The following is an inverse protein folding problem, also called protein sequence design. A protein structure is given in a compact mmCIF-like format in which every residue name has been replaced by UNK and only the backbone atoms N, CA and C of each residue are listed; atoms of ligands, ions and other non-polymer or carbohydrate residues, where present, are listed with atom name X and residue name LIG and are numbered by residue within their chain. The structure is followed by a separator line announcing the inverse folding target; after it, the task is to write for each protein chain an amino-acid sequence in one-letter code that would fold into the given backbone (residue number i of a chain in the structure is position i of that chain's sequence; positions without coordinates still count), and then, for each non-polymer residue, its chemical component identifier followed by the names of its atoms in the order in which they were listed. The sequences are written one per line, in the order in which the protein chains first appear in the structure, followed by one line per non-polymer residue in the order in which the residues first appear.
data_IF_592350117619
#
_entry.id   IF_592350117619
#
_cell.length_a   1.000
_cell.length_b   1.000
_cell.length_c   1.000
_cell.angle_alpha   90.00
_cell.angle_beta   90.00
_cell.angle_gamma   90.00
#
_symmetry.space_group_name_H-M   'P 1'
#
loop_
_entity.id
_entity.type
_entity.pdbx_description
1 polymer ?
#
# COMPACT_ATOMS: atom_id res chain seq x y z
N UNK A 1 36.52 -13.52 31.06
CA UNK A 1 36.53 -13.85 29.28
C UNK A 1 35.32 -12.52 29.02
N UNK A 2 36.38 -11.44 28.93
CA UNK A 2 35.64 -9.99 28.85
C UNK A 2 35.95 -9.43 26.99
N UNK A 3 35.00 -9.99 26.31
CA UNK A 3 35.42 -9.72 24.77
C UNK A 3 34.81 -8.13 24.95
N UNK A 4 35.34 -7.29 24.24
CA UNK A 4 35.28 -5.95 24.59
C UNK A 4 34.13 -5.53 23.51
N UNK A 5 33.73 -6.73 22.51
CA UNK A 5 32.57 -6.54 21.27
C UNK A 5 30.95 -6.55 21.47
N UNK A 6 30.85 -7.06 22.99
CA UNK A 6 29.60 -8.17 23.71
C UNK A 6 28.86 -6.57 23.39
N UNK A 7 27.56 -6.30 22.74
CA UNK A 7 26.35 -5.53 23.45
C UNK A 7 25.61 -6.77 23.54
N UNK A 8 25.50 -6.35 24.77
CA UNK A 8 23.99 -7.22 25.68
C UNK A 8 23.03 -7.07 24.75
N UNK A 9 22.24 -8.39 23.87
CA UNK A 9 20.76 -8.11 23.64
C UNK A 9 19.92 -7.65 24.04
N UNK A 10 18.93 -6.78 23.76
CA UNK A 10 17.92 -5.74 24.64
C UNK A 10 17.32 -7.30 24.77
N UNK A 11 16.94 -7.14 26.54
CA UNK A 11 15.82 -7.63 27.03
C UNK A 11 16.35 -9.62 27.19
N UNK A 12 17.97 -9.73 27.19
CA UNK A 12 17.96 -10.83 27.76
C UNK A 12 18.05 -12.06 28.55
N UNK A 13 17.29 -11.58 29.72
CA UNK A 13 16.49 -12.75 30.47
C UNK A 13 15.04 -12.63 30.17
N UNK A 14 14.23 -11.61 29.18
CA UNK A 14 12.75 -12.22 28.48
C UNK A 14 13.24 -12.84 27.51
N UNK A 15 14.00 -12.82 27.14
CA UNK A 15 14.48 -13.34 25.63
C UNK A 15 14.51 -14.81 25.59
N UNK A 16 15.14 -15.28 26.98
CA UNK A 16 15.84 -16.76 27.54
C UNK A 16 14.85 -17.30 28.13
N UNK A 17 13.74 -16.23 29.15
CA UNK A 17 11.93 -16.62 29.33
C UNK A 17 11.44 -17.68 28.02
N UNK A 18 11.58 -16.69 26.91
CA UNK A 18 10.52 -17.29 25.79
C UNK A 18 10.85 -18.23 25.50
N UNK A 19 12.78 -18.46 25.26
CA UNK A 19 13.07 -19.31 24.62
C UNK A 19 13.14 -21.23 25.36
N UNK A 20 12.93 -20.67 26.94
CA UNK A 20 12.82 -22.04 27.80
C UNK A 20 10.96 -22.37 28.21
N UNK A 21 10.45 -21.41 27.43
CA UNK A 21 8.79 -22.12 27.41
C UNK A 21 8.91 -21.75 29.02
N UNK A 22 8.77 -20.44 29.93
CA UNK A 22 8.60 -20.45 30.87
C UNK A 22 7.45 -19.11 31.10
N UNK A 23 6.32 -19.53 30.49
CA UNK A 23 5.22 -18.63 30.57
C UNK A 23 4.70 -18.07 31.85
N UNK A 24 5.10 -18.84 33.11
CA UNK A 24 4.12 -18.40 34.34
C UNK A 24 5.42 -17.31 34.97
N UNK A 25 7.01 -17.21 34.57
CA UNK A 25 7.56 -16.29 34.60
C UNK A 25 7.35 -15.09 34.30
N UNK A 26 7.08 -15.10 32.88
CA UNK A 26 6.80 -13.78 31.77
C UNK A 26 5.26 -13.32 32.45
N UNK A 27 4.28 -13.95 33.06
CA UNK A 27 3.06 -14.11 33.55
C UNK A 27 3.60 -12.78 35.37
N UNK A 28 4.40 -13.32 35.45
CA UNK A 28 5.01 -12.56 36.58
C UNK A 28 5.03 -10.69 36.76
N UNK A 29 3.86 -10.16 37.82
CA UNK A 29 4.00 -8.91 37.88
C UNK A 29 5.05 -8.09 37.79
N UNK A 30 6.42 -8.32 37.91
CA UNK A 30 7.39 -7.77 37.67
C UNK A 30 7.87 -7.64 36.35
N UNK A 31 7.85 -8.89 35.53
CA UNK A 31 8.19 -9.31 33.85
C UNK A 31 7.16 -8.04 33.34
N UNK A 32 5.40 -8.16 33.59
CA UNK A 32 4.77 -7.67 32.82
C UNK A 32 4.70 -6.20 33.09
N UNK A 33 5.23 -5.79 34.62
CA UNK A 33 5.30 -4.11 34.56
C UNK A 33 6.37 -3.88 34.05
N UNK A 34 7.79 -4.25 34.02
CA UNK A 34 8.72 -4.00 33.03
C UNK A 34 8.41 -3.78 31.90
N UNK A 35 7.94 -5.13 31.09
CA UNK A 35 7.14 -4.96 29.55
C UNK A 35 6.65 -3.29 29.32
N UNK A 36 5.25 -2.91 30.29
CA UNK A 36 4.63 -2.30 30.24
C UNK A 36 5.32 -0.91 30.12
N UNK A 37 5.81 -0.58 31.05
CA UNK A 37 7.09 0.47 31.29
C UNK A 37 8.05 1.02 30.20
N UNK A 38 7.87 -0.20 29.19
CA UNK A 38 8.90 -0.11 28.09
C UNK A 38 7.79 0.05 27.21
N UNK A 39 6.77 -0.46 27.06
CA UNK A 39 6.01 -0.18 26.35
C UNK A 39 5.26 1.35 26.14
N UNK A 40 5.25 1.42 27.42
CA UNK A 40 4.52 2.77 27.48
C UNK A 40 5.27 4.21 27.49
N UNK A 41 6.87 4.01 27.48
CA UNK A 41 7.98 4.79 27.40
C UNK A 41 8.27 5.08 25.67
N UNK A 42 8.14 3.81 24.90
CA UNK A 42 8.39 4.36 23.71
C UNK A 42 7.95 3.19 22.59
N UNK A 43 7.59 2.09 23.00
CA UNK A 43 7.19 0.98 22.33
C UNK A 43 6.00 1.59 21.62
N UNK A 44 4.59 2.20 22.11
CA UNK A 44 3.19 2.83 21.89
C UNK A 44 3.23 3.74 20.77
N UNK A 45 4.42 4.67 21.09
CA UNK A 45 4.46 5.65 20.38
C UNK A 45 5.45 5.78 18.64
N UNK A 46 6.48 4.39 18.90
CA UNK A 46 6.62 4.27 18.03
C UNK A 46 5.92 3.32 16.69
N UNK A 47 5.15 2.40 17.49
CA UNK A 47 3.81 1.51 16.94
C UNK A 47 2.55 2.65 16.58
N UNK A 48 2.24 3.55 17.04
CA UNK A 48 1.28 4.15 16.77
C UNK A 48 1.62 5.56 15.48
N UNK A 49 2.75 5.87 15.35
CA UNK A 49 3.61 6.36 14.38
C UNK A 49 3.35 6.04 13.11
N UNK A 50 4.11 4.73 13.29
CA UNK A 50 4.02 3.42 11.86
C UNK A 50 2.66 3.19 11.78
N UNK A 51 1.64 2.72 12.23
CA UNK A 51 0.12 2.98 11.92
C UNK A 51 -0.41 3.98 11.25
N UNK A 52 0.03 5.61 11.74
CA UNK A 52 -0.72 6.93 11.49
C UNK A 52 0.03 6.79 10.01
N UNK A 53 1.67 6.53 9.90
CA UNK A 53 1.65 6.41 8.41
C UNK A 53 1.15 5.49 7.13
N UNK A 54 0.93 4.10 7.85
CA UNK A 54 0.66 3.16 7.10
C UNK A 54 -1.33 3.65 6.74
N UNK A 55 -2.12 4.59 8.01
CA UNK A 55 -3.84 4.97 7.66
C UNK A 55 -3.26 6.08 6.63
N UNK A 56 -2.55 6.88 6.50
CA UNK A 56 -1.90 8.09 5.71
C UNK A 56 -1.80 7.53 4.00
N UNK A 57 -1.28 6.72 3.81
CA UNK A 57 -0.90 5.59 2.66
C UNK A 57 -2.05 5.02 2.15
N UNK A 58 -2.96 4.54 3.29
CA UNK A 58 -3.98 3.88 3.00
C UNK A 58 -5.60 4.61 2.50
N UNK A 59 -5.61 6.16 3.26
CA UNK A 59 -6.22 6.53 2.87
C UNK A 59 -6.11 7.28 1.48
N UNK A 60 -5.17 7.50 1.36
CA UNK A 60 -4.37 7.95 -0.35
C UNK A 60 -4.79 7.29 -1.35
N UNK A 61 -4.43 5.88 -1.01
CA UNK A 61 -4.54 4.67 -2.13
C UNK A 61 -5.96 4.48 -2.30
N UNK A 62 -6.81 4.49 -1.10
CA UNK A 62 -8.37 4.36 -1.12
C UNK A 62 -8.65 5.01 -1.88
N UNK A 63 -8.60 6.71 -1.68
CA UNK A 63 -8.84 7.90 -2.44
C UNK A 63 -8.38 7.93 -3.84
N UNK A 64 -7.11 7.79 -4.48
CA UNK A 64 -7.00 6.99 -5.56
C UNK A 64 -7.56 6.07 -6.54
N UNK A 65 -7.92 5.00 -6.08
CA UNK A 65 -8.71 4.47 -6.41
C UNK A 65 -10.01 4.66 -6.89
N UNK A 66 -10.69 5.31 -5.69
CA UNK A 66 -12.10 6.05 -5.96
C UNK A 66 -12.02 7.08 -7.22
N UNK A 67 -11.08 7.47 -7.20
CA UNK A 67 -11.30 8.54 -8.39
C UNK A 67 -10.75 7.85 -9.61
N UNK A 68 -10.08 6.57 -9.59
CA UNK A 68 -10.08 5.94 -10.78
C UNK A 68 -11.04 5.12 -11.19
N UNK A 69 -12.00 4.77 -10.23
CA UNK A 69 -13.19 4.40 -11.03
C UNK A 69 -14.04 5.13 -11.04
N UNK A 70 -14.23 6.14 -11.13
CA UNK A 70 -15.32 7.49 -11.10
C UNK A 70 -14.96 7.76 -12.81
N UNK A 71 -13.40 7.74 -12.74
CA UNK A 71 -13.23 7.98 -14.30
C UNK A 71 -13.86 7.29 -15.29
N UNK A 72 -13.45 5.56 -14.90
CA UNK A 72 -13.90 5.14 -16.01
C UNK A 72 -15.20 4.36 -15.97
N UNK A 73 -16.31 4.69 -14.87
CA UNK A 73 -17.42 5.15 -15.03
C UNK A 73 -18.00 6.33 -16.32
N UNK A 74 -17.32 7.25 -15.92
CA UNK A 74 -17.44 8.08 -17.24
C UNK A 74 -17.09 7.81 -18.55
N UNK A 75 -15.94 6.91 -18.55
CA UNK A 75 -15.68 6.67 -19.93
C UNK A 75 -16.58 5.44 -20.49
N UNK A 76 -17.04 4.73 -19.81
CA UNK A 76 -17.95 3.40 -20.27
C UNK A 76 -19.40 4.04 -20.24
N UNK A 77 -20.17 4.88 -20.03
CA UNK A 77 -21.28 5.73 -20.47
C UNK A 77 -20.60 6.76 -21.38
N UNK A 78 -19.66 7.11 -22.01
CA UNK A 78 -19.25 8.51 -22.57
C UNK A 78 -19.47 7.27 -23.96
N UNK A 79 -18.38 5.80 -23.77
CA UNK A 79 -18.67 5.25 -24.93
C UNK A 79 -20.08 4.65 -25.65
N UNK A 80 -20.68 4.42 -24.66
CA UNK A 80 -22.38 3.80 -24.80
C UNK A 80 -22.80 5.08 -25.89
N UNK A 81 -22.69 6.38 -25.26
CA UNK A 81 -23.21 7.69 -25.75
C UNK A 81 -22.72 7.69 -27.28
N UNK A 82 -21.55 7.56 -27.47
CA UNK A 82 -21.25 7.64 -28.66
C UNK A 82 -21.70 6.72 -29.43
N UNK A 83 -21.40 5.32 -28.97
CA UNK A 83 -22.33 4.20 -29.83
C UNK A 83 -23.50 4.30 -30.20
N UNK A 84 -24.40 4.88 -29.34
CA UNK A 84 -25.95 5.15 -29.26
C UNK A 84 -25.68 6.76 -30.63
N UNK A 85 -24.89 7.60 -30.58
CA UNK A 85 -24.82 8.56 -31.56
C UNK A 85 -24.66 8.00 -32.89
N UNK A 86 -23.73 6.89 -32.97
CA UNK A 86 -23.14 6.73 -34.25
C UNK A 86 -24.34 5.33 -34.77
N UNK A 87 -25.02 5.17 -34.01
CA UNK A 87 -26.35 3.64 -34.40
C UNK A 87 -27.36 5.01 -34.64
N UNK A 88 -27.68 6.18 -34.84
CA UNK A 88 -28.65 7.10 -35.14
C UNK A 88 -28.33 7.60 -36.15
N UNK A 89 -26.99 8.28 -36.23
CA UNK A 89 -26.62 8.75 -37.30
C UNK A 89 -25.69 8.26 -38.63
N UNK A 90 -26.61 7.82 -39.24
CA UNK A 90 -25.87 6.96 -40.69
C UNK A 90 -24.95 7.53 -41.59
N UNK A 91 -25.08 8.97 -41.62
CA UNK A 91 -24.07 10.14 -42.34
C UNK A 91 -23.41 11.38 -41.31
N UNK A 92 -22.06 11.40 -41.37
CA UNK A 92 -21.89 12.37 -41.67
C UNK A 92 -21.11 12.76 -39.71
N UNK A 93 -21.25 12.35 -38.77
CA UNK A 93 -20.61 13.15 -37.45
C UNK A 93 -19.02 12.38 -37.72
N UNK A 94 -18.15 13.20 -37.58
CA UNK A 94 -16.43 13.08 -38.10
C UNK A 94 -16.09 12.13 -37.04
N UNK A 95 -16.03 10.90 -36.58
CA UNK A 95 -15.96 9.46 -36.06
C UNK A 95 -14.90 10.26 -35.03
N UNK A 96 -13.85 10.39 -36.00
CA UNK A 96 -12.67 10.69 -35.54
C UNK A 96 -12.41 12.11 -33.91
N UNK A 97 -13.34 13.16 -34.76
CA UNK A 97 -13.98 14.48 -34.00
C UNK A 97 -14.04 14.19 -32.43
N UNK A 98 -14.77 13.41 -32.52
CA UNK A 98 -15.98 12.99 -31.51
C UNK A 98 -14.97 12.13 -30.46
N UNK A 99 -14.44 11.46 -31.32
CA UNK A 99 -13.53 10.33 -29.86
C UNK A 99 -12.16 11.39 -29.86
N UNK A 100 -11.77 11.84 -30.03
CA UNK A 100 -10.50 12.91 -29.45
C UNK A 100 -10.86 13.69 -28.62
N UNK A 101 -12.01 14.69 -29.15
CA UNK A 101 -12.32 15.59 -28.00
C UNK A 101 -12.91 14.65 -26.94
N UNK A 102 -13.36 13.21 -26.63
CA UNK A 102 -14.06 12.60 -25.49
C UNK A 102 -12.54 12.46 -24.94
N UNK A 103 -11.58 11.71 -25.47
CA UNK A 103 -10.21 11.69 -24.93
C UNK A 103 -9.58 12.57 -24.48
N UNK A 104 -10.13 13.68 -24.82
CA UNK A 104 -9.36 15.40 -24.32
C UNK A 104 -9.97 15.44 -22.80
N UNK A 105 -11.22 15.19 -23.09
CA UNK A 105 -12.00 15.41 -21.30
C UNK A 105 -11.40 14.68 -20.70
N UNK A 106 -11.44 12.78 -21.22
CA UNK A 106 -11.14 11.68 -20.11
C UNK A 106 -9.66 12.22 -19.80
N UNK A 107 -8.65 12.69 -20.42
CA UNK A 107 -7.00 12.81 -20.27
C UNK A 107 -7.31 14.62 -19.33
N UNK A 108 -8.13 15.49 -19.21
CA UNK A 108 -8.35 16.67 -18.61
C UNK A 108 -8.70 16.04 -17.23
N UNK A 109 -9.50 15.26 -17.31
CA UNK A 109 -9.56 14.40 -15.93
C UNK A 109 -8.44 14.00 -15.27
N UNK A 110 -7.96 12.86 -15.96
CA UNK A 110 -6.74 12.41 -15.31
C UNK A 110 -5.91 13.43 -15.11
N UNK A 111 -5.72 14.31 -15.56
CA UNK A 111 -4.68 15.48 -15.37
C UNK A 111 -5.07 16.58 -13.89
N UNK A 112 -5.96 16.26 -13.36
CA UNK A 112 -6.54 16.75 -12.28
C UNK A 112 -5.30 16.89 -11.83
N UNK A 113 -4.97 17.98 -11.09
CA UNK A 113 -3.79 18.12 -9.81
C UNK A 113 -3.87 17.53 -8.69
N UNK A 114 -4.64 16.78 -8.03
CA UNK A 114 -5.08 16.53 -6.69
C UNK A 114 -4.76 15.16 -7.25
N UNK A 115 -4.61 14.35 -8.04
CA UNK A 115 -4.91 12.90 -8.69
C UNK A 115 -3.36 12.66 -8.75
N UNK A 116 -2.59 13.81 -9.60
CA UNK A 116 -1.22 13.30 -9.20
C UNK A 116 -0.36 13.70 -8.14
N UNK A 117 -0.44 14.81 -7.70
CA UNK A 117 -0.61 14.64 -5.84
C UNK A 117 -0.65 13.52 -5.27
N UNK A 118 -1.89 13.09 -5.31
CA UNK A 118 -2.08 11.72 -4.89
C UNK A 118 -1.23 10.68 -5.30
N UNK A 119 -0.97 10.39 -5.97
CA UNK A 119 -0.18 9.26 -6.69
C UNK A 119 1.24 9.56 -6.44
N UNK A 120 1.86 11.08 -6.15
CA UNK A 120 3.34 10.92 -6.17
C UNK A 120 3.41 11.27 -4.74
N UNK A 121 2.60 10.68 -4.09
CA UNK A 121 2.46 10.83 -2.17
C UNK A 121 2.67 9.32 -2.01
N UNK A 122 1.92 8.75 -2.74
CA UNK A 122 1.34 6.84 -2.71
C UNK A 122 2.79 6.26 -3.63
N UNK A 123 3.58 6.81 -4.57
CA UNK A 123 4.59 6.14 -5.21
C UNK A 123 6.16 6.65 -4.06
N UNK A 124 5.97 8.05 -3.61
CA UNK A 124 6.68 8.33 -2.36
C UNK A 124 7.14 7.45 -1.38
N UNK A 125 6.10 7.09 -0.71
CA UNK A 125 5.73 5.97 0.04
C UNK A 125 6.08 4.58 -0.18
N UNK A 126 5.79 3.67 -1.31
CA UNK A 126 6.00 2.47 -1.80
C UNK A 126 7.55 3.05 -2.29
N UNK A 127 8.03 3.64 -2.27
CA UNK A 127 9.56 3.79 -3.22
C UNK A 127 10.27 3.26 -1.57
N UNK A 128 10.31 4.24 -0.49
CA UNK A 128 10.92 4.15 0.81
C UNK A 128 10.47 2.85 1.38
N UNK A 129 9.16 2.47 1.64
CA UNK A 129 8.80 0.75 2.07
C UNK A 129 9.47 -0.11 1.16
N UNK A 130 9.45 -0.05 0.02
CA UNK A 130 9.88 -0.98 -0.79
C UNK A 130 11.75 -1.39 -0.62
N UNK A 131 12.77 -0.18 -0.51
CA UNK A 131 13.70 -0.15 0.31
C UNK A 131 14.02 -0.55 1.39
N UNK A 132 13.26 -0.15 2.41
CA UNK A 132 13.07 -1.14 3.53
C UNK A 132 13.53 -2.55 3.44
N UNK A 133 12.40 -3.54 2.71
CA UNK A 133 12.31 -4.67 2.99
C UNK A 133 13.07 -5.15 1.93
N UNK A 134 13.73 -4.62 1.06
CA UNK A 134 14.86 -5.25 0.36
C UNK A 134 16.28 -5.38 1.26
N UNK A 135 16.28 -4.22 1.87
CA UNK A 135 17.22 -4.30 2.94
C UNK A 135 16.83 -5.47 3.94
N UNK A 136 15.70 -5.45 4.30
CA UNK A 136 15.35 -6.44 5.44
C UNK A 136 15.46 -7.77 5.08
N UNK A 137 15.23 -8.21 3.50
CA UNK A 137 15.37 -9.29 3.15
C UNK A 137 16.85 -9.54 2.65
N UNK A 138 17.68 -8.63 2.57
CA UNK A 138 19.28 -8.88 2.34
C UNK A 138 19.85 -9.37 4.01
N UNK A 139 18.83 -9.00 4.75
CA UNK A 139 19.50 -9.28 6.05
C UNK A 139 19.08 -10.90 6.59
N UNK A 140 17.65 -11.06 5.93
CA UNK A 140 16.98 -12.08 6.39
C UNK A 140 16.58 -13.50 5.93
N UNK A 141 17.82 -13.16 4.34
CA UNK A 141 17.67 -14.26 2.93
C UNK A 141 16.34 -15.21 2.99
N UNK A 142 16.71 -16.13 3.06
CA UNK A 142 15.40 -17.30 2.70
C UNK A 142 14.22 -17.37 3.59
N UNK A 143 14.69 -17.29 5.05
CA UNK A 143 13.42 -16.86 6.14
C UNK A 143 12.17 -15.62 5.79
N UNK A 144 12.99 -15.54 5.46
CA UNK A 144 11.98 -13.82 5.13
C UNK A 144 10.85 -13.86 3.87
N UNK A 145 11.28 -15.28 2.93
CA UNK A 145 10.33 -15.15 1.74
C UNK A 145 9.29 -16.13 2.12
N UNK A 146 9.41 -16.75 3.34
CA UNK A 146 8.28 -17.96 4.05
C UNK A 146 7.40 -16.88 4.50
N UNK A 147 7.54 -15.86 5.35
CA UNK A 147 6.63 -15.24 5.95
C UNK A 147 5.67 -14.46 4.98
N UNK A 148 4.54 -15.14 5.30
CA UNK A 148 3.04 -14.89 4.06
C UNK A 148 3.25 -13.48 4.36
N UNK A 149 3.20 -12.88 5.50
CA UNK A 149 3.23 -10.83 5.77
C UNK A 149 3.94 -10.30 4.81
N UNK A 150 5.25 -10.67 4.58
CA UNK A 150 6.26 -10.02 3.52
C UNK A 150 5.47 -10.35 2.41
N UNK A 151 4.48 -11.97 1.92
CA UNK A 151 4.23 -12.03 0.57
C UNK A 151 3.15 -11.29 0.42
N UNK A 152 2.63 -10.79 1.20
CA UNK A 152 1.66 -9.76 1.05
C UNK A 152 1.77 -8.36 0.73
N UNK A 153 2.74 -7.74 1.75
CA UNK A 153 3.26 -6.36 1.03
C UNK A 153 4.12 -6.40 -0.27
N UNK A 154 4.99 -7.24 -0.43
CA UNK A 154 5.42 -7.24 -2.10
C UNK A 154 4.17 -7.36 -3.39
N UNK A 155 2.92 -7.90 -2.82
CA UNK A 155 2.08 -8.15 -3.89
C UNK A 155 1.67 -7.01 -3.58
N UNK A 156 1.06 -5.97 -2.56
CA UNK A 156 0.47 -4.81 -2.18
C UNK A 156 1.43 -3.81 -3.35
N UNK A 157 2.42 -4.16 -3.17
CA UNK A 157 3.09 -3.06 -3.53
C UNK A 157 3.76 -2.61 -5.08
N UNK A 158 3.49 -4.35 -5.42
CA UNK A 158 3.69 -4.47 -7.12
C UNK A 158 2.22 -3.82 -7.60
N UNK A 159 0.99 -4.50 -7.06
CA UNK A 159 -0.18 -3.58 -7.54
C UNK A 159 -0.44 -2.48 -7.76
N UNK A 160 0.06 -1.93 -6.42
CA UNK A 160 -0.22 -0.62 -6.30
C UNK A 160 0.81 0.36 -7.48
N UNK A 161 2.07 0.12 -7.95
CA UNK A 161 2.80 0.28 -8.77
C UNK A 161 2.36 0.65 -10.69
N UNK A 162 1.58 -0.88 -9.86
CA UNK A 162 0.73 -1.01 -11.52
C UNK A 162 -0.74 0.30 -11.97
N UNK A 163 -1.15 0.11 -10.84
CA UNK A 163 -2.43 1.25 -10.67
C UNK A 163 -1.95 2.20 -11.20
N UNK A 164 -0.76 3.33 -10.42
CA UNK A 164 -0.20 4.49 -10.61
C UNK A 164 0.39 4.28 -12.32
N UNK A 165 1.10 3.46 -12.74
CA UNK A 165 1.63 3.58 -13.74
C UNK A 165 1.21 4.09 -14.98
N UNK A 166 -0.39 4.50 -15.15
CA UNK A 166 -0.69 4.90 -16.54
C UNK A 166 -0.90 6.89 -16.21
N UNK A 167 -0.45 6.98 -14.85
CA UNK A 167 -0.22 8.72 -14.59
C UNK A 167 1.04 9.15 -15.15
N UNK A 168 1.83 8.25 -15.34
CA UNK A 168 3.44 8.66 -15.64
C UNK A 168 3.51 8.44 -17.03
N UNK A 169 3.12 7.26 -17.52
CA UNK A 169 3.58 6.92 -18.81
C UNK A 169 2.06 6.63 -20.08
N UNK A 170 1.17 7.50 -19.33
CA UNK A 170 0.04 7.70 -20.37
C UNK A 170 -0.71 6.82 -20.76
N UNK A 171 -0.11 5.34 -20.51
CA UNK A 171 -0.82 4.21 -21.62
C UNK A 171 -2.11 3.94 -19.97
N UNK A 172 -3.60 3.40 -20.83
CA UNK A 172 -4.54 2.84 -19.81
C UNK A 172 -4.38 1.71 -20.12
N UNK A 173 -3.62 0.37 -18.60
CA UNK A 173 -4.02 -1.18 -19.36
C UNK A 173 -4.95 -1.36 -18.90
N UNK A 174 -5.97 -2.14 -19.48
CA UNK A 174 -7.05 -2.71 -18.64
C UNK A 174 -6.89 -3.85 -17.54
N UNK A 175 -5.87 -3.61 -17.23
CA UNK A 175 -4.85 -4.32 -15.92
C UNK A 175 -4.89 -3.55 -14.58
N UNK A 176 -5.24 -2.25 -15.16
CA UNK A 176 -5.28 -0.52 -13.68
C UNK A 176 -6.28 -1.08 -12.90
N UNK A 177 -7.60 -1.28 -13.28
CA UNK A 177 -8.62 -1.17 -12.68
C UNK A 177 -8.82 -2.80 -11.58
N UNK A 178 -8.31 -3.58 -12.34
CA UNK A 178 -7.90 -4.89 -11.37
C UNK A 178 -7.03 -5.00 -10.27
N UNK A 179 -5.85 -4.34 -10.74
CA UNK A 179 -4.60 -3.94 -9.64
C UNK A 179 -5.08 -2.62 -8.40
N UNK A 180 -6.12 -2.15 -8.74
CA UNK A 180 -6.70 -0.94 -7.99
C UNK A 180 -7.37 -1.58 -6.98
N UNK A 181 -8.57 -2.88 -7.52
CA UNK A 181 -9.27 -3.18 -6.42
C UNK A 181 -8.87 -4.17 -5.56
N UNK A 182 -7.37 -4.95 -6.01
CA UNK A 182 -6.59 -5.93 -5.43
C UNK A 182 -5.61 -5.01 -4.44
N UNK A 183 -5.34 -3.90 -4.82
CA UNK A 183 -4.90 -2.93 -3.82
C UNK A 183 -5.27 -2.49 -3.22
N UNK A 184 -6.40 -1.87 -2.93
CA UNK A 184 -7.41 -1.74 -1.85
C UNK A 184 -7.63 -3.02 -1.09
N UNK A 185 -8.08 -4.08 -1.45
CA UNK A 185 -8.44 -4.73 -0.78
C UNK A 185 -6.74 -5.38 0.46
N UNK A 186 -5.96 -5.60 -0.63
CA UNK A 186 -4.11 -6.04 0.09
C UNK A 186 -4.49 -4.82 1.24
N UNK A 187 -4.28 -3.61 1.03
CA UNK A 187 -3.91 -2.32 1.54
C UNK A 187 -4.84 -2.36 3.22
N UNK A 188 -6.33 -2.93 3.26
CA UNK A 188 -7.53 -3.01 4.11
C UNK A 188 -6.73 -3.97 4.94
N UNK A 189 -6.61 -5.09 4.12
CA UNK A 189 -6.23 -6.33 5.09
C UNK A 189 -4.81 -6.01 5.51
N UNK A 190 -3.80 -5.82 5.41
CA UNK A 190 -2.78 -5.28 6.05
C UNK A 190 -2.66 -4.48 6.75
N UNK A 191 -3.89 -3.54 6.94
CA UNK A 191 -3.99 -3.16 7.93
C UNK A 191 -4.33 -3.71 9.28
N UNK A 192 -5.12 -4.64 9.06
CA UNK A 192 -5.63 -5.99 10.15
C UNK A 192 -3.97 -6.61 10.31
N UNK A 193 -3.74 -7.02 9.31
CA UNK A 193 -2.17 -7.98 10.18
C UNK A 193 -1.47 -6.53 11.03
N UNK A 194 -1.74 -5.01 10.64
CA UNK A 194 -0.83 -4.47 11.58
C UNK A 194 -1.54 -4.57 12.92
N UNK A 195 -3.02 -4.83 13.05
CA UNK A 195 -3.44 -4.34 14.59
C UNK A 195 -3.32 -5.73 15.44
N UNK A 196 -2.80 -6.42 14.54
CA UNK A 196 -2.48 -7.60 15.37
C UNK A 196 -1.31 -7.90 16.29
N UNK A 197 -0.52 -7.17 15.48
CA UNK A 197 0.88 -7.57 16.40
C UNK A 197 1.30 -6.14 17.15
#
# INVERSE_FOLDING_TARGET
MDDPTWFPQPLSVANAMVAHGRVELLAHPLSQKYLQMKWNSYGKYFHLANLLLYSVFLALVTYFSAQLMEMEDVREMNDVMVQEMLRRNHSHVNKTGTINLLGEVVKSKLSTPMMYMSAVFVLTYIVVNTLREVLQLYQQKWHYLLDPTNLVTWILHICTIIMIAPIFMGNHEELQLSCASITVFLSWFNLLLYLQR
#
